data_IF_538922454025
#
_entry.id   IF_538922454025
#
_cell.length_a   1.000
_cell.length_b   1.000
_cell.length_c   1.000
_cell.angle_alpha   90.00
_cell.angle_beta   90.00
_cell.angle_gamma   90.00
#
_symmetry.space_group_name_H-M   'P 1'
#
loop_
_entity.id
_entity.type
_entity.pdbx_description
1 polymer ?
#
# COMPACT_ATOMS: atom_id res chain seq x y z
N UNK A 1 19.13 -22.85 7.22
CA UNK A 1 18.62 -21.45 7.22
C UNK A 1 17.80 -21.40 8.27
N UNK A 2 17.86 -20.00 9.31
CA UNK A 2 16.95 -19.89 10.01
C UNK A 2 15.65 -18.94 9.63
N UNK A 3 14.67 -20.44 9.69
CA UNK A 3 13.21 -19.70 9.28
C UNK A 3 12.43 -18.50 9.95
N UNK A 4 13.30 -18.25 10.83
CA UNK A 4 12.43 -17.53 12.02
C UNK A 4 12.98 -15.97 10.92
N UNK A 5 14.58 -15.74 11.03
CA UNK A 5 15.17 -14.98 9.94
C UNK A 5 14.03 -14.64 8.83
N UNK A 6 13.69 -15.72 8.03
CA UNK A 6 13.59 -15.50 6.47
C UNK A 6 11.87 -14.37 6.82
N UNK A 7 11.25 -15.29 7.81
CA UNK A 7 9.98 -14.48 8.28
C UNK A 7 9.59 -12.85 8.60
N UNK A 8 11.22 -12.81 9.75
CA UNK A 8 11.25 -11.23 9.29
C UNK A 8 11.94 -10.34 8.87
N UNK A 9 12.44 -11.21 7.47
CA UNK A 9 12.98 -10.33 6.29
C UNK A 9 11.83 -10.17 5.36
N UNK A 10 10.95 -11.06 5.70
CA UNK A 10 9.73 -10.64 4.32
C UNK A 10 8.35 -9.98 5.23
N UNK A 11 8.80 -9.75 6.80
CA UNK A 11 7.55 -8.95 7.14
C UNK A 11 8.32 -7.76 7.09
N UNK A 12 9.47 -7.29 7.17
CA UNK A 12 10.11 -5.75 7.03
C UNK A 12 9.89 -5.24 5.92
N UNK A 13 10.20 -6.44 4.58
CA UNK A 13 9.85 -5.42 3.43
C UNK A 13 8.05 -5.70 2.88
N UNK A 14 7.21 -6.37 3.98
CA UNK A 14 5.76 -5.74 3.69
C UNK A 14 5.72 -4.35 4.08
N UNK A 15 6.02 -4.49 5.15
CA UNK A 15 6.16 -2.90 5.99
C UNK A 15 6.12 -1.85 5.27
N UNK A 16 7.63 -2.25 4.67
CA UNK A 16 8.37 -0.83 3.71
C UNK A 16 7.84 -0.71 2.70
N UNK A 17 6.71 -2.07 2.06
CA UNK A 17 5.94 -1.72 1.18
C UNK A 17 4.77 -1.36 1.13
N UNK A 18 4.43 -1.54 2.60
CA UNK A 18 2.87 -0.69 3.15
C UNK A 18 3.31 0.70 2.84
N UNK A 19 4.74 1.05 3.88
CA UNK A 19 4.56 2.49 3.93
C UNK A 19 4.70 3.64 2.72
N UNK A 20 5.89 2.96 2.09
CA UNK A 20 5.73 3.29 0.76
C UNK A 20 4.57 3.55 -0.01
N UNK A 21 3.42 2.83 0.03
CA UNK A 21 2.16 2.96 -1.11
C UNK A 21 1.61 3.97 -0.42
N UNK A 22 1.85 3.34 1.16
CA UNK A 22 0.67 4.85 2.08
C UNK A 22 1.09 5.73 1.77
N UNK A 23 2.61 6.34 1.71
CA UNK A 23 2.67 7.51 1.53
C UNK A 23 2.30 8.24 0.25
N UNK A 24 1.97 7.29 -1.00
CA UNK A 24 1.87 7.27 -2.48
C UNK A 24 0.72 7.89 -2.34
N UNK A 25 0.00 6.88 -1.88
CA UNK A 25 -1.76 7.04 -1.41
C UNK A 25 -2.27 8.34 -1.00
N UNK A 26 -1.77 8.63 0.06
CA UNK A 26 -1.79 9.88 0.40
C UNK A 26 -1.14 11.20 -0.04
N UNK A 27 -0.24 11.19 -0.49
CA UNK A 27 0.04 12.40 -1.52
C UNK A 27 -0.72 12.95 -2.44
N UNK A 28 -1.39 11.62 -3.38
CA UNK A 28 -2.26 11.71 -4.01
C UNK A 28 -3.63 12.13 -3.97
N UNK A 29 -4.12 12.08 -2.65
CA UNK A 29 -5.71 12.17 -2.35
C UNK A 29 -5.21 13.60 -1.74
N UNK A 30 -4.29 14.14 -1.38
CA UNK A 30 -4.25 15.24 -0.12
C UNK A 30 -3.83 16.51 -1.72
N UNK A 31 -3.13 15.73 -2.50
CA UNK A 31 -3.21 16.62 -4.01
C UNK A 31 -4.65 16.55 -4.61
N UNK A 32 -5.38 16.12 -4.84
CA UNK A 32 -6.65 16.06 -5.19
C UNK A 32 -7.52 16.61 -4.62
N UNK A 33 -7.43 16.50 -3.25
CA UNK A 33 -8.44 17.08 -1.99
C UNK A 33 -7.75 18.45 -1.86
N UNK A 34 -6.86 19.22 -2.18
CA UNK A 34 -6.74 20.64 -2.40
C UNK A 34 -6.98 21.29 -3.94
N UNK A 35 -7.22 20.65 -5.00
CA UNK A 35 -7.44 20.81 -6.76
C UNK A 35 -9.42 20.90 -6.10
N UNK A 36 -9.76 20.29 -5.47
CA UNK A 36 -11.39 20.14 -5.25
C UNK A 36 -11.65 20.85 -4.34
N UNK A 37 -11.04 21.15 -3.39
CA UNK A 37 -11.23 22.50 -2.32
C UNK A 37 -10.92 24.37 -2.96
N UNK A 38 -10.33 24.05 -4.34
CA UNK A 38 -9.50 25.13 -4.94
C UNK A 38 -10.94 25.43 -6.07
N UNK A 39 -11.74 26.47 -6.00
CA UNK A 39 -12.82 26.34 -7.09
C UNK A 39 -12.34 26.78 -8.41
N UNK A 40 -12.66 25.59 -9.08
CA UNK A 40 -12.48 25.30 -10.37
C UNK A 40 -10.77 24.30 -10.99
N UNK A 41 -10.47 23.83 -9.80
CA UNK A 41 -9.34 23.07 -9.96
C UNK A 41 -9.79 21.39 -11.40
N UNK A 42 -9.60 21.41 -11.96
CA UNK A 42 -9.89 20.44 -13.00
C UNK A 42 -8.92 18.97 -12.36
N UNK A 43 -9.13 18.30 -12.36
CA UNK A 43 -8.12 16.57 -11.85
C UNK A 43 -7.69 16.50 -13.35
N UNK A 44 -6.38 16.41 -13.72
CA UNK A 44 -5.84 16.09 -14.71
C UNK A 44 -5.95 14.49 -14.75
N UNK A 45 -5.66 14.16 -16.27
CA UNK A 45 -6.07 12.53 -16.39
C UNK A 45 -4.78 12.22 -15.79
N UNK A 46 -3.94 12.46 -15.94
CA UNK A 46 -2.61 11.91 -15.33
C UNK A 46 -2.60 11.37 -13.58
N UNK A 47 -3.14 12.43 -12.81
CA UNK A 47 -3.64 12.78 -11.11
C UNK A 47 -4.27 11.76 -11.27
N UNK A 48 -5.72 11.57 -11.87
CA UNK A 48 -6.34 10.27 -11.73
C UNK A 48 -6.34 9.02 -12.03
N UNK A 49 -5.16 8.94 -12.72
CA UNK A 49 -4.24 7.76 -13.21
C UNK A 49 -3.07 7.22 -12.03
N UNK A 50 -2.71 8.17 -11.62
CA UNK A 50 -1.47 8.35 -10.26
C UNK A 50 -2.23 7.58 -9.12
N UNK A 51 -3.63 8.57 -8.75
CA UNK A 51 -4.96 7.62 -8.17
C UNK A 51 -5.15 6.32 -8.14
N UNK A 52 -5.95 6.29 -9.32
CA UNK A 52 -6.05 4.86 -9.37
C UNK A 52 -4.37 3.73 -9.33
N UNK A 53 -3.79 3.88 -9.78
CA UNK A 53 -1.88 3.36 -9.47
C UNK A 53 -1.68 3.23 -8.14
N UNK A 54 -2.04 4.43 -7.52
CA UNK A 54 -1.71 4.24 -5.96
C UNK A 54 -2.65 3.49 -5.14
N UNK A 55 -4.08 3.42 -5.36
CA UNK A 55 -5.37 2.20 -5.26
C UNK A 55 -4.54 1.14 -4.99
N UNK A 56 -4.17 0.56 -6.50
CA UNK A 56 -4.04 -0.66 -6.62
C UNK A 56 -2.51 -1.00 -5.99
N UNK A 57 -1.79 -0.61 -5.60
CA UNK A 57 -0.75 -0.76 -5.04
C UNK A 57 -1.04 -0.73 -3.54
N UNK A 58 -2.06 -0.34 -2.77
CA UNK A 58 -2.67 -0.39 -1.53
C UNK A 58 -3.17 -1.59 -1.68
N UNK A 59 -3.99 -1.81 -2.32
CA UNK A 59 -4.78 -3.38 -2.39
C UNK A 59 -4.07 -4.31 -2.37
N UNK A 60 -2.88 -4.16 -3.44
CA UNK A 60 -2.09 -5.43 -3.91
C UNK A 60 -1.35 -5.28 -2.15
N UNK A 61 -0.67 -4.74 -1.37
CA UNK A 61 -0.28 -4.81 -0.22
C UNK A 61 -1.25 -5.37 1.09
N UNK A 62 -2.63 -4.76 1.04
CA UNK A 62 -3.44 -5.75 1.41
C UNK A 62 -3.87 -7.27 1.93
N UNK A 63 -4.05 -7.47 0.22
CA UNK A 63 -3.90 -8.97 -0.06
C UNK A 63 -2.57 -9.43 0.20
N UNK A 64 -1.80 -9.11 0.19
CA UNK A 64 -0.02 -9.74 0.36
C UNK A 64 -0.63 -10.07 2.25
N UNK A 65 -0.34 -9.07 2.77
CA UNK A 65 -0.92 -8.88 4.31
C UNK A 65 -1.92 -9.79 4.90
N UNK A 66 -2.64 -9.81 4.26
CA UNK A 66 -3.84 -10.82 4.49
C UNK A 66 -3.66 -12.48 3.76
N UNK A 67 -2.98 -12.52 2.96
CA UNK A 67 -2.18 -14.12 2.36
C UNK A 67 -1.05 -14.28 3.92
N UNK A 68 -0.63 -13.76 4.35
CA UNK A 68 0.85 -13.44 5.51
C UNK A 68 -0.18 -13.94 6.68
N UNK A 69 -1.12 -12.77 6.87
CA UNK A 69 -1.56 -13.65 8.24
C UNK A 69 -2.33 -15.23 8.12
N UNK A 70 -3.04 -15.53 7.05
CA UNK A 70 -3.24 -17.10 7.06
C UNK A 70 -2.60 -17.94 7.20
N UNK A 71 -1.49 -17.60 6.79
CA UNK A 71 -0.31 -18.46 6.93
C UNK A 71 0.28 -18.44 8.40
N UNK A 72 0.23 -17.58 9.34
CA UNK A 72 0.33 -17.17 10.50
C UNK A 72 -0.41 -18.31 11.57
N UNK A 73 -2.07 -18.27 11.19
CA UNK A 73 -3.12 -17.90 11.93
C UNK A 73 -3.42 -19.70 11.63
N UNK A 74 -2.76 -20.19 10.30
CA UNK A 74 -2.24 -21.76 10.09
C UNK A 74 -1.52 -22.48 11.08
N UNK A 75 -0.18 -22.28 11.75
CA UNK A 75 0.13 -22.54 12.15
C UNK A 75 2.08 -22.91 11.03
N UNK A 76 1.38 -22.41 9.94
CA UNK A 76 2.57 -22.59 9.21
C UNK A 76 4.03 -21.82 9.33
N UNK A 77 3.30 -20.95 10.02
CA UNK A 77 4.54 -19.62 10.54
C UNK A 77 5.29 -20.14 11.99
N UNK A 78 4.81 -21.39 12.71
CA UNK A 78 5.51 -21.88 13.99
C UNK A 78 6.12 -23.39 13.57
#
# INVERSE_FOLDING_TARGET
MDKRKAWREQEQRLVERWNLAAERYKRVNDEISRLQAAAGGALSEDLMQQAQTARAEMEAVRRAVARVKVEFNSGKRY
#
